data_IF_388731678873
#
_entry.id   IF_388731678873
#
_cell.length_a   1.000
_cell.length_b   1.000
_cell.length_c   1.000
_cell.angle_alpha   90.00
_cell.angle_beta   90.00
_cell.angle_gamma   90.00
#
_symmetry.space_group_name_H-M   'P 1'
#
loop_
_entity.id
_entity.type
_entity.pdbx_description
1 polymer ?
#
# COMPACT_ATOMS: atom_id res chain seq x y z
N UNK A 1 -15.93 0.50 -1.57
CA UNK A 1 -14.31 -0.21 -1.70
C UNK A 1 -13.22 1.11 -0.81
N UNK A 2 -13.86 2.23 -0.14
CA UNK A 2 -12.96 2.99 0.49
C UNK A 2 -12.01 4.20 -0.64
N UNK A 3 -11.64 4.13 -1.88
CA UNK A 3 -10.95 4.74 -2.86
C UNK A 3 -11.40 6.39 -2.45
N UNK A 4 -13.01 6.67 -2.26
CA UNK A 4 -13.39 8.49 -2.43
C UNK A 4 -13.65 8.33 -0.44
N UNK A 5 -13.25 9.83 -0.08
CA UNK A 5 -14.07 10.23 1.08
C UNK A 5 -15.34 11.10 0.81
N UNK A 6 -15.87 11.36 1.54
CA UNK A 6 -17.01 12.38 1.10
C UNK A 6 -16.92 13.71 1.26
N UNK A 7 -15.71 14.21 1.49
CA UNK A 7 -15.40 15.64 1.42
C UNK A 7 -13.89 15.34 0.99
N UNK A 8 -13.35 14.45 0.75
CA UNK A 8 -12.56 14.45 -0.21
C UNK A 8 -11.89 14.65 -1.68
N UNK A 9 -11.04 14.48 -2.36
CA UNK A 9 -10.38 14.50 -3.47
C UNK A 9 -11.90 13.61 -4.39
N UNK A 10 -11.95 13.32 -5.13
CA UNK A 10 -12.62 12.63 -6.32
C UNK A 10 -11.10 11.56 -6.73
N UNK A 11 -11.82 10.22 -7.13
CA UNK A 11 -10.69 9.62 -7.51
C UNK A 11 -11.23 9.13 -9.42
N UNK A 12 -10.57 9.43 -9.68
CA UNK A 12 -10.23 9.82 -11.26
C UNK A 12 -10.31 8.20 -11.53
N UNK A 13 -11.80 8.30 -12.42
CA UNK A 13 -12.43 7.21 -13.24
C UNK A 13 -11.92 7.31 -14.76
N UNK A 14 -11.21 7.15 -15.00
CA UNK A 14 -11.25 7.61 -16.67
C UNK A 14 -11.87 6.64 -17.55
N UNK A 15 -12.58 5.10 -17.26
CA UNK A 15 -13.00 4.17 -17.45
C UNK A 15 -14.73 4.38 -17.64
N UNK A 16 -15.58 3.43 -18.64
CA UNK A 16 -17.05 3.61 -18.71
C UNK A 16 -17.57 3.02 -17.03
N UNK A 17 -18.30 3.48 -16.63
CA UNK A 17 -19.21 2.83 -15.52
C UNK A 17 -19.19 1.51 -15.56
N UNK A 18 -20.18 0.53 -16.78
CA UNK A 18 -19.82 -0.53 -16.75
C UNK A 18 -18.02 -1.40 -16.33
N UNK A 19 -17.01 -0.62 -16.59
CA UNK A 19 -15.72 -1.16 -16.52
C UNK A 19 -15.18 -0.73 -15.03
N UNK A 20 -15.65 0.27 -14.58
CA UNK A 20 -15.72 0.49 -13.11
C UNK A 20 -16.49 -0.27 -12.34
N UNK A 21 -17.49 -0.45 -12.59
CA UNK A 21 -18.08 -1.51 -11.35
C UNK A 21 -17.33 -2.50 -11.85
N UNK A 22 -16.31 -3.45 -12.39
CA UNK A 22 -15.56 -4.48 -12.43
C UNK A 22 -14.76 -4.49 -12.08
N UNK A 23 -13.89 -3.31 -11.87
CA UNK A 23 -12.53 -2.65 -11.39
C UNK A 23 -13.12 -2.74 -9.71
N UNK A 24 -14.36 -2.45 -9.61
CA UNK A 24 -14.46 -2.00 -7.98
C UNK A 24 -14.56 -3.44 -7.45
N UNK A 25 -15.77 -3.93 -8.62
CA UNK A 25 -15.83 -5.50 -7.78
C UNK A 25 -15.14 -6.23 -7.57
N UNK A 26 -13.52 -6.31 -7.96
CA UNK A 26 -12.62 -6.67 -8.34
C UNK A 26 -11.72 -6.78 -7.31
N UNK A 27 -11.60 -5.43 -6.88
CA UNK A 27 -10.72 -4.76 -6.11
C UNK A 27 -11.08 -4.62 -4.61
N UNK A 28 -10.08 -4.73 -3.87
CA UNK A 28 -9.89 -4.81 -1.96
C UNK A 28 -10.54 -3.83 -1.17
N UNK A 29 -11.24 -3.90 0.13
CA UNK A 29 -11.31 -2.85 0.66
C UNK A 29 -10.20 -2.12 1.67
N UNK A 30 -10.25 -0.87 0.68
CA UNK A 30 -8.95 -0.04 1.77
C UNK A 30 -8.87 0.16 2.45
N UNK A 31 -9.44 0.65 2.91
CA UNK A 31 -9.85 1.11 4.78
C UNK A 31 -9.27 -0.09 5.59
N UNK A 32 -9.58 -1.55 5.31
CA UNK A 32 -9.30 -2.63 6.46
C UNK A 32 -7.41 -2.20 5.81
N UNK A 33 -7.54 -2.85 4.76
CA UNK A 33 -5.93 -3.06 4.23
C UNK A 33 -4.74 -1.96 5.26
N UNK A 34 -5.37 -0.52 5.09
CA UNK A 34 -4.85 0.65 5.69
C UNK A 34 -5.18 0.22 7.21
N UNK A 35 -5.67 -0.41 8.02
CA UNK A 35 -5.38 -1.05 9.52
C UNK A 35 -4.84 -2.07 9.50
N UNK A 36 -4.18 -2.67 8.93
CA UNK A 36 -3.51 -4.32 8.77
C UNK A 36 -1.83 -3.75 8.42
N UNK A 37 -1.98 -2.40 7.40
CA UNK A 37 -0.42 -1.48 7.29
C UNK A 37 -0.26 -0.89 8.38
N UNK A 38 -1.28 -0.13 9.67
CA UNK A 38 -0.56 0.34 10.61
C UNK A 38 -0.09 -1.08 11.55
N UNK A 39 -0.50 -1.52 11.53
CA UNK A 39 -0.07 -2.88 12.47
C UNK A 39 1.51 -3.27 11.78
N UNK A 40 1.13 -3.49 10.38
CA UNK A 40 2.83 -4.03 10.14
C UNK A 40 3.67 -3.14 10.11
N UNK A 41 3.03 -1.59 10.11
CA UNK A 41 4.77 -0.68 10.08
C UNK A 41 5.60 -1.43 10.82
N UNK A 42 5.76 -1.24 12.47
CA UNK A 42 6.76 -1.64 13.11
C UNK A 42 7.35 -2.63 12.78
N UNK A 43 6.95 -3.98 11.89
CA UNK A 43 7.78 -4.88 11.83
C UNK A 43 8.44 -4.92 10.45
N UNK A 44 7.86 -4.17 9.72
CA UNK A 44 9.03 -3.37 8.36
C UNK A 44 9.77 -2.67 8.56
N UNK A 45 9.50 -1.54 9.41
CA UNK A 45 10.52 -0.66 9.92
C UNK A 45 11.96 -1.67 10.75
N UNK A 46 11.71 -2.62 11.24
CA UNK A 46 12.56 -3.27 11.91
C UNK A 46 13.42 -4.42 10.81
N UNK A 47 12.60 -4.62 9.73
CA UNK A 47 12.94 -5.98 8.59
C UNK A 47 13.77 -4.61 7.69
N UNK A 48 13.82 -3.39 7.65
CA UNK A 48 14.41 -2.58 7.23
C UNK A 48 15.90 -2.23 7.46
N UNK A 49 15.63 -1.62 8.87
CA UNK A 49 16.78 -1.85 9.49
C UNK A 49 18.15 -2.80 9.51
N UNK A 50 17.33 -3.95 9.62
CA UNK A 50 18.20 -4.95 9.86
C UNK A 50 18.79 -5.27 8.60
N UNK A 51 17.58 -5.26 7.14
CA UNK A 51 18.51 -4.89 5.97
C UNK A 51 19.77 -4.05 5.79
N UNK A 52 19.30 -3.02 6.25
CA UNK A 52 20.51 -1.88 5.93
C UNK A 52 21.77 -2.25 6.63
N UNK A 53 21.55 -2.95 7.88
CA UNK A 53 22.51 -3.45 8.82
C UNK A 53 23.29 -4.15 7.87
N UNK A 54 23.04 -5.31 7.21
CA UNK A 54 23.69 -6.35 6.61
C UNK A 54 23.87 -5.49 5.20
N UNK A 55 23.36 -4.67 4.52
CA UNK A 55 23.62 -4.54 3.29
C UNK A 55 25.55 -3.24 4.14
N UNK A 56 25.07 -2.59 5.23
CA UNK A 56 26.59 -1.79 5.71
C UNK A 56 27.60 -2.54 5.93
N UNK A 57 27.55 -4.16 6.29
CA UNK A 57 28.30 -5.22 6.92
C UNK A 57 29.21 -5.66 5.45
N UNK A 58 28.43 -6.05 4.39
CA UNK A 58 28.45 -6.42 2.63
C UNK A 58 29.65 -5.37 1.83
N UNK A 59 30.26 -4.14 2.60
CA UNK A 59 31.44 -3.55 2.01
C UNK A 59 32.36 -4.33 1.36
N UNK A 60 32.40 -4.98 0.56
CA UNK A 60 33.48 -5.91 -0.19
C UNK A 60 34.76 -5.17 0.35
N UNK A 61 35.32 -6.53 1.28
CA UNK A 61 36.59 -6.11 1.28
C UNK A 61 37.42 -6.67 0.11
N UNK A 62 38.45 -6.35 -0.55
CA UNK A 62 39.04 -6.15 -1.64
C UNK A 62 39.34 -7.83 -2.67
#
# INVERSE_FOLDING_TARGET
>A
MGFESPQGARFRIPVSDTQAYRQFGNSVVVPVFAAVAKLLAPRIAQAVARREADDNDGGCSR
#
